data_IF_521729653362
#
_entry.id   IF_521729653362
#
_cell.length_a   1.000
_cell.length_b   1.000
_cell.length_c   1.000
_cell.angle_alpha   90.00
_cell.angle_beta   90.00
_cell.angle_gamma   90.00
#
_symmetry.space_group_name_H-M   'P 1'
#
loop_
_entity.id
_entity.type
_entity.pdbx_description
1 polymer ?
#
# COMPACT_ATOMS: atom_id res chain seq x y z
N UNK A 1 -24.00 6.36 -27.88
CA UNK A 1 -23.14 6.37 -26.97
C UNK A 1 -23.27 6.52 -25.44
N UNK A 2 -23.20 5.67 -25.12
CA UNK A 2 -23.51 5.06 -23.23
C UNK A 2 -23.08 6.16 -22.16
N UNK A 3 -24.04 6.61 -21.53
CA UNK A 3 -23.59 7.56 -20.39
C UNK A 3 -22.06 7.08 -19.53
N UNK A 4 -21.28 7.95 -19.38
CA UNK A 4 -20.45 7.56 -18.86
C UNK A 4 -20.88 7.44 -17.30
N UNK A 5 -20.42 6.55 -16.68
CA UNK A 5 -21.37 5.95 -15.22
C UNK A 5 -19.58 6.38 -14.02
N UNK A 6 -20.50 7.32 -13.32
CA UNK A 6 -19.23 7.29 -12.17
C UNK A 6 -19.55 6.44 -10.65
N UNK A 7 -18.63 6.22 -10.06
CA UNK A 7 -19.08 5.76 -8.95
C UNK A 7 -18.84 6.52 -8.00
N UNK A 8 -19.44 6.36 -6.81
CA UNK A 8 -19.40 7.03 -6.03
C UNK A 8 -18.31 6.77 -4.42
N UNK A 9 -17.72 8.30 -3.87
CA UNK A 9 -17.19 8.04 -3.05
C UNK A 9 -17.77 8.95 -1.67
N UNK A 10 -17.10 8.59 -0.66
CA UNK A 10 -17.37 8.82 0.92
C UNK A 10 -15.85 8.98 1.61
N UNK A 11 -15.21 10.63 2.12
CA UNK A 11 -14.61 11.00 2.36
C UNK A 11 -14.72 11.30 4.14
N UNK A 12 -15.66 10.79 4.64
CA UNK A 12 -16.24 11.28 5.64
C UNK A 12 -16.55 10.10 6.97
N UNK A 13 -15.77 8.53 6.27
CA UNK A 13 -16.07 7.57 7.24
C UNK A 13 -15.26 7.31 8.19
N UNK A 14 -15.61 6.79 9.25
CA UNK A 14 -15.00 6.51 10.57
C UNK A 14 -14.84 5.05 10.94
N UNK A 15 -13.86 4.57 11.24
CA UNK A 15 -13.47 3.02 11.95
C UNK A 15 -13.59 3.46 13.40
N UNK A 16 -13.78 2.89 14.74
CA UNK A 16 -13.82 2.91 15.81
C UNK A 16 -12.99 1.42 16.40
N UNK A 17 -11.64 2.01 16.44
CA UNK A 17 -10.13 1.33 16.70
C UNK A 17 -10.30 0.79 18.02
N UNK A 18 -10.13 -1.01 18.98
CA UNK A 18 -10.30 -1.28 20.32
C UNK A 18 -9.17 -1.23 20.28
N UNK A 19 -7.68 -1.80 19.26
CA UNK A 19 -6.47 -1.64 19.62
C UNK A 19 -5.80 -0.21 19.78
N UNK A 20 -6.18 0.56 19.06
CA UNK A 20 -5.74 2.07 19.17
C UNK A 20 -6.24 2.83 20.25
N UNK A 21 -7.52 2.57 20.65
CA UNK A 21 -8.27 3.18 21.63
C UNK A 21 -8.77 4.81 20.66
N UNK A 22 -8.65 4.50 19.40
CA UNK A 22 -8.98 5.95 18.68
C UNK A 22 -10.12 5.39 17.39
N UNK A 23 -10.71 6.82 16.89
CA UNK A 23 -11.41 6.56 16.03
C UNK A 23 -9.95 6.91 14.54
N UNK A 24 -10.23 5.94 13.67
CA UNK A 24 -9.65 6.31 12.66
C UNK A 24 -10.66 6.74 11.01
N UNK A 25 -10.20 7.79 10.65
CA UNK A 25 -11.09 8.39 9.41
C UNK A 25 -10.32 7.39 8.10
N UNK A 26 -11.45 7.36 7.32
CA UNK A 26 -11.22 6.49 6.02
C UNK A 26 -11.94 6.90 4.84
N UNK A 27 -11.63 7.07 3.42
CA UNK A 27 -12.07 7.12 2.68
C UNK A 27 -12.47 6.05 1.70
N UNK A 28 -14.06 5.70 1.09
CA UNK A 28 -14.14 4.48 0.35
C UNK A 28 -14.82 5.24 -1.06
N UNK A 29 -14.27 4.44 -2.27
CA UNK A 29 -14.73 4.38 -3.39
C UNK A 29 -15.67 3.52 -3.50
N UNK A 30 -16.83 3.60 -3.91
CA UNK A 30 -17.84 2.23 -4.33
C UNK A 30 -17.43 2.50 -5.94
N UNK A 31 -17.66 1.55 -6.70
CA UNK A 31 -17.48 1.31 -8.42
C UNK A 31 -19.10 1.95 -8.63
N UNK A 32 -19.56 2.27 -10.02
CA UNK A 32 -20.52 2.81 -10.52
C UNK A 32 -21.57 1.87 -10.41
N UNK A 33 -21.66 0.83 -10.25
CA UNK A 33 -22.85 -0.32 -10.44
C UNK A 33 -23.22 -0.80 -9.33
N UNK A 34 -22.72 -0.34 -8.29
CA UNK A 34 -22.29 -0.84 -6.67
C UNK A 34 -24.20 -0.71 -6.10
N UNK A 35 -24.92 0.20 -6.60
CA UNK A 35 -26.13 0.15 -6.26
C UNK A 35 -26.81 -0.42 -6.88
N UNK A 36 -26.30 -0.94 -8.16
CA UNK A 36 -27.35 -1.67 -9.55
C UNK A 36 -26.97 -2.94 -9.08
N UNK A 37 -26.17 -3.92 -8.41
CA UNK A 37 -25.91 -4.99 -8.27
C UNK A 37 -25.51 -5.54 -6.86
N UNK A 38 -26.15 -6.93 -6.80
CA UNK A 38 -25.95 -7.79 -5.15
C UNK A 38 -24.61 -8.14 -4.93
N UNK A 39 -23.36 -8.54 -5.86
CA UNK A 39 -21.92 -8.92 -6.73
C UNK A 39 -21.23 -8.51 -5.81
N UNK A 40 -20.51 -9.25 -4.73
CA UNK A 40 -19.08 -8.89 -4.28
C UNK A 40 -17.95 -8.34 -5.37
N UNK A 41 -17.41 -7.28 -4.55
CA UNK A 41 -16.39 -6.80 -5.34
C UNK A 41 -14.83 -7.55 -4.55
N UNK A 42 -14.06 -6.78 -5.45
CA UNK A 42 -12.99 -7.01 -5.20
C UNK A 42 -12.33 -5.79 -4.27
N UNK A 43 -11.54 -5.48 -3.31
CA UNK A 43 -10.90 -4.33 -2.53
C UNK A 43 -9.80 -4.22 -2.81
N UNK A 44 -9.31 -2.97 -3.33
CA UNK A 44 -7.74 -2.42 -3.24
C UNK A 44 -7.87 -1.42 -1.56
N UNK A 45 -7.04 -1.89 -1.04
CA UNK A 45 -6.39 -1.37 0.03
C UNK A 45 -5.58 -0.25 -0.08
N UNK A 46 -5.79 1.10 -0.18
CA UNK A 46 -4.68 1.96 -0.65
C UNK A 46 -4.10 2.71 0.02
N UNK A 47 -2.39 2.64 0.06
CA UNK A 47 -2.01 3.70 1.67
C UNK A 47 -1.30 4.96 0.91
N UNK A 48 -1.68 5.72 1.81
CA UNK A 48 -0.99 7.28 1.42
C UNK A 48 0.41 7.06 1.62
N UNK A 49 0.81 8.83 1.58
CA UNK A 49 2.12 8.92 1.78
C UNK A 49 2.19 9.43 3.20
N UNK A 50 3.53 10.28 3.82
CA UNK A 50 3.90 10.59 4.81
C UNK A 50 3.27 12.18 5.43
N UNK A 51 3.00 13.01 3.94
CA UNK A 51 2.41 14.09 4.49
C UNK A 51 0.92 14.26 4.19
N UNK A 52 0.36 13.19 3.60
CA UNK A 52 -0.98 13.09 3.69
C UNK A 52 -1.74 12.23 4.65
N UNK A 53 -3.54 11.91 4.17
CA UNK A 53 -4.16 11.64 4.95
C UNK A 53 -5.17 10.80 4.02
N UNK A 54 -6.37 10.11 4.32
CA UNK A 54 -7.11 9.07 3.93
C UNK A 54 -7.89 9.96 2.66
N UNK A 55 -7.89 11.17 2.68
CA UNK A 55 -8.18 11.92 1.33
C UNK A 55 -7.25 12.16 0.21
N UNK A 56 -6.07 12.26 0.54
CA UNK A 56 -5.12 12.48 -0.54
C UNK A 56 -5.27 12.13 -1.65
N UNK A 57 -5.75 10.62 -2.18
CA UNK A 57 -5.50 9.58 -2.88
C UNK A 57 -6.86 10.31 -4.09
N UNK A 58 -7.73 10.75 -3.05
CA UNK A 58 -9.12 11.81 -3.83
C UNK A 58 -8.42 12.66 -4.43
N UNK A 59 -8.41 13.59 -3.50
CA UNK A 59 -7.93 14.75 -3.69
C UNK A 59 -6.66 15.30 -5.16
N UNK A 60 -5.51 14.34 -4.77
CA UNK A 60 -4.05 14.81 -5.48
C UNK A 60 -4.10 13.82 -6.24
N UNK A 61 -4.30 12.52 -6.20
CA UNK A 61 -4.62 11.14 -6.66
C UNK A 61 -5.46 10.86 -7.96
N UNK A 62 -6.32 11.89 -8.09
CA UNK A 62 -7.46 11.36 -8.58
C UNK A 62 -8.15 9.75 -8.77
N UNK A 63 -7.67 9.22 -7.18
CA UNK A 63 -7.98 8.22 -7.88
C UNK A 63 -9.75 7.32 -8.47
N UNK A 64 -10.93 8.31 -7.79
CA UNK A 64 -12.02 7.98 -8.47
C UNK A 64 -12.53 8.10 -10.08
N UNK A 65 -11.49 9.18 -10.56
CA UNK A 65 -11.47 9.47 -12.11
C UNK A 65 -11.18 8.69 -13.11
N UNK A 66 -10.06 7.83 -12.27
CA UNK A 66 -9.25 6.76 -13.04
C UNK A 66 -9.59 5.46 -13.19
N UNK A 67 -10.19 5.17 -11.49
CA UNK A 67 -10.83 4.06 -11.43
C UNK A 67 -12.23 3.96 -12.32
N UNK A 68 -12.87 5.31 -12.25
CA UNK A 68 -14.14 5.69 -13.40
C UNK A 68 -14.08 5.19 -14.98
N UNK A 69 -12.75 5.77 -15.24
CA UNK A 69 -12.47 5.71 -16.47
C UNK A 69 -12.12 4.13 -17.15
N UNK A 70 -10.87 4.13 -16.36
CA UNK A 70 -11.06 2.20 -16.80
C UNK A 70 -11.82 0.98 -16.50
N UNK A 71 -12.97 1.66 -15.80
CA UNK A 71 -14.17 0.66 -15.92
C UNK A 71 -14.61 0.82 -16.97
N UNK A 72 -15.15 2.13 -17.21
CA UNK A 72 -16.08 2.96 -18.48
C UNK A 72 -15.70 1.71 -19.71
N UNK A 73 -13.95 2.34 -19.98
CA UNK A 73 -13.26 1.69 -21.11
C UNK A 73 -13.17 -0.25 -21.16
N UNK A 74 -13.62 -0.14 -19.95
CA UNK A 74 -14.10 -1.86 -19.98
C UNK A 74 -12.41 -2.67 -19.64
N UNK A 75 -11.16 -1.77 -18.95
CA UNK A 75 -9.99 -2.30 -18.83
C UNK A 75 -9.88 -2.78 -17.80
N UNK A 76 -10.99 -2.59 -16.57
CA UNK A 76 -10.83 -3.31 -15.28
C UNK A 76 -12.60 -3.74 -14.84
N UNK A 77 -12.30 -4.83 -13.80
CA UNK A 77 -13.12 -4.99 -13.54
C UNK A 77 -13.27 -4.29 -12.24
N UNK A 78 -14.93 -3.97 -12.09
CA UNK A 78 -15.46 -2.92 -10.95
C UNK A 78 -15.05 -3.32 -9.49
N UNK A 79 -13.95 -2.63 -8.73
CA UNK A 79 -13.73 -2.96 -7.50
C UNK A 79 -14.00 -1.84 -6.40
N UNK A 80 -13.59 -2.18 -5.23
CA UNK A 80 -13.93 -1.44 -3.73
C UNK A 80 -12.65 -0.44 -3.63
N UNK A 81 -12.32 0.61 -3.44
CA UNK A 81 -10.69 1.12 -3.29
C UNK A 81 -10.93 1.72 -1.83
N UNK A 82 -10.20 1.62 -0.69
CA UNK A 82 -10.19 1.75 0.33
C UNK A 82 -8.56 2.87 1.20
N UNK A 83 -8.89 3.40 1.62
CA UNK A 83 -7.99 4.74 2.03
C UNK A 83 -8.33 4.94 3.57
N UNK A 84 -7.70 4.19 4.66
CA UNK A 84 -7.26 4.62 5.69
C UNK A 84 -6.31 5.96 6.45
N UNK A 85 -6.43 6.79 7.25
CA UNK A 85 -5.31 7.94 7.55
C UNK A 85 -4.48 6.55 8.99
N UNK A 86 -3.45 6.57 8.11
CA UNK A 86 -2.02 6.20 8.98
C UNK A 86 -1.54 7.07 9.73
N UNK A 87 -1.86 8.60 9.74
CA UNK A 87 -1.16 9.63 10.03
C UNK A 87 0.95 9.32 9.62
N UNK A 88 1.24 9.51 10.40
CA UNK A 88 2.72 9.13 10.18
C UNK A 88 3.29 7.82 11.17
N UNK A 89 2.45 6.86 11.17
CA UNK A 89 3.00 5.58 11.71
C UNK A 89 3.67 4.21 11.30
N UNK A 90 3.85 5.10 9.93
CA UNK A 90 4.45 4.13 8.56
C UNK A 90 4.28 2.36 8.48
N UNK A 91 2.92 2.72 9.04
CA UNK A 91 2.06 1.09 9.36
C UNK A 91 2.60 0.32 10.13
N UNK A 92 3.17 0.90 10.67
CA UNK A 92 3.93 -0.73 11.55
C UNK A 92 3.29 -0.41 13.31
N UNK A 93 3.26 -1.35 13.78
CA UNK A 93 3.79 -0.61 15.53
C UNK A 93 4.89 -0.19 15.84
N UNK A 94 5.32 0.60 16.72
CA UNK A 94 6.24 0.84 16.68
C UNK A 94 6.80 0.04 18.07
N UNK A 95 8.27 0.23 18.14
CA UNK A 95 8.85 -0.75 18.81
C UNK A 95 8.88 -0.54 20.53
N UNK A 96 7.39 -0.09 21.01
CA UNK A 96 7.17 0.10 22.60
C UNK A 96 5.73 -0.63 21.92
N UNK A 97 5.50 -0.90 20.95
CA UNK A 97 3.39 -1.88 21.30
C UNK A 97 2.78 -0.60 21.92
N UNK A 98 3.46 0.93 22.19
CA UNK A 98 2.04 1.46 22.24
C UNK A 98 0.95 2.34 21.05
N UNK A 99 1.83 2.59 19.80
CA UNK A 99 1.05 2.69 18.51
C UNK A 99 1.16 1.47 17.72
N UNK A 100 0.03 0.41 18.11
CA UNK A 100 -0.23 -0.54 17.70
C UNK A 100 -1.31 -0.96 15.98
N UNK A 101 -0.28 0.06 15.03
CA UNK A 101 -0.99 0.21 14.22
C UNK A 101 -1.51 -0.75 12.65
N UNK A 102 0.08 -1.56 12.82
CA UNK A 102 -0.05 -2.70 11.95
C UNK A 102 -1.18 -3.66 12.20
N UNK A 103 -1.44 -3.89 13.58
CA UNK A 103 -2.45 -4.71 14.07
C UNK A 103 -3.85 -4.49 13.80
N UNK A 104 -3.88 -3.25 14.21
CA UNK A 104 -5.11 -2.68 13.76
C UNK A 104 -5.84 -2.70 12.38
N UNK A 105 -4.98 -2.83 11.64
CA UNK A 105 -5.13 -2.66 10.23
C UNK A 105 -5.45 -4.18 9.95
N UNK A 106 -4.98 -4.73 9.97
CA UNK A 106 -4.51 -6.29 9.84
C UNK A 106 -5.82 -7.15 10.75
N UNK A 107 -5.92 -6.65 11.83
CA UNK A 107 -6.56 -7.63 12.99
C UNK A 107 -8.13 -6.93 13.21
N UNK A 108 -8.56 -5.49 12.60
CA UNK A 108 -9.86 -5.17 12.88
C UNK A 108 -10.34 -4.74 11.46
N UNK A 109 -9.41 -3.11 10.94
CA UNK A 109 -10.16 -2.53 9.84
C UNK A 109 -10.46 -3.61 8.67
N UNK A 110 -9.30 -4.59 7.95
CA UNK A 110 -9.44 -5.35 6.94
C UNK A 110 -10.99 -5.99 6.97
N UNK A 111 -10.89 -6.84 8.19
CA UNK A 111 -12.22 -7.50 8.26
C UNK A 111 -13.12 -6.38 8.75
N UNK A 112 -12.96 -5.08 9.21
CA UNK A 112 -14.69 -4.42 9.09
C UNK A 112 -15.32 -4.10 7.86
N UNK A 113 -13.90 -3.22 6.68
CA UNK A 113 -14.27 -2.96 5.45
C UNK A 113 -14.97 -4.46 4.67
N UNK A 114 -14.21 -5.58 5.06
CA UNK A 114 -15.16 -6.41 4.54
C UNK A 114 -16.75 -6.86 4.95
N UNK A 115 -16.65 -6.76 6.18
CA UNK A 115 -18.32 -6.89 6.51
C UNK A 115 -18.88 -5.48 6.61
N UNK A 116 -18.78 -4.71 6.08
CA UNK A 116 -19.41 -3.14 6.23
C UNK A 116 -19.71 -3.13 4.35
N UNK A 117 -19.11 -3.64 3.63
CA UNK A 117 -19.23 -3.35 2.18
C UNK A 117 -18.88 -5.13 1.60
N UNK A 118 -19.80 -4.89 0.26
CA UNK A 118 -20.06 -5.93 -0.45
C UNK A 118 -18.61 -6.56 -1.16
N UNK A 119 -17.34 -7.03 -0.04
CA UNK A 119 -16.65 -7.55 -0.42
C UNK A 119 -16.05 -8.93 -0.75
N UNK A 120 -15.37 -9.51 -1.74
CA UNK A 120 -15.06 -10.69 -1.27
C UNK A 120 -14.62 -11.84 -0.08
N UNK A 121 -14.21 -10.99 0.35
CA UNK A 121 -13.78 -11.32 1.56
C UNK A 121 -12.57 -12.66 1.67
N UNK A 122 -11.81 -12.61 0.31
CA UNK A 122 -10.65 -13.75 0.25
C UNK A 122 -9.51 -12.80 -0.58
N UNK A 123 -8.24 -13.33 0.02
CA UNK A 123 -6.97 -13.62 -0.77
C UNK A 123 -7.46 -12.81 -2.05
N UNK A 124 -7.74 -13.82 -3.19
CA UNK A 124 -7.75 -13.37 -4.22
C UNK A 124 -8.57 -12.62 -5.04
N UNK A 125 -9.57 -12.10 -3.46
CA UNK A 125 -9.96 -10.33 -3.90
C UNK A 125 -9.47 -9.40 -3.16
N UNK A 126 -8.39 -9.28 -2.65
CA UNK A 126 -7.48 -8.14 -1.70
C UNK A 126 -6.31 -8.19 -2.25
N UNK A 127 -6.30 -6.89 -2.89
CA UNK A 127 -5.16 -6.73 -3.37
C UNK A 127 -4.51 -4.83 -2.26
N UNK A 128 -3.63 -4.55 -2.31
CA UNK A 128 -2.91 -3.60 -1.83
C UNK A 128 -2.01 -2.83 -2.42
N UNK A 129 -1.57 -1.61 -2.15
CA UNK A 129 -1.31 -0.68 -3.02
C UNK A 129 -0.65 0.20 -1.95
N UNK A 130 0.17 1.61 -2.54
CA UNK A 130 0.36 2.67 -1.83
C UNK A 130 1.79 3.68 -2.33
N UNK A 131 1.08 4.65 -1.97
CA UNK A 131 2.65 5.69 -2.49
C UNK A 131 3.54 5.92 -0.98
N UNK A 132 4.97 5.88 -1.60
CA UNK A 132 6.31 6.40 -0.07
C UNK A 132 5.74 5.64 0.89
N UNK A 133 5.15 6.67 1.95
CA UNK A 133 5.30 5.78 3.40
C UNK A 133 4.14 4.93 3.06
N UNK A 134 3.25 4.40 2.27
CA UNK A 134 1.76 3.68 1.91
C UNK A 134 2.78 2.56 1.20
N UNK A 135 3.48 3.01 0.23
CA UNK A 135 4.71 2.41 -0.80
C UNK A 135 5.28 1.16 0.25
N UNK A 136 6.07 1.58 1.06
CA UNK A 136 6.81 0.61 2.44
C UNK A 136 5.66 -0.09 2.96
N UNK A 137 4.52 0.20 3.55
CA UNK A 137 3.38 -0.06 4.16
C UNK A 137 2.59 -1.11 3.43
N UNK A 138 2.65 -0.89 1.83
CA UNK A 138 1.77 -2.35 0.95
C UNK A 138 2.71 -3.53 1.55
N UNK A 139 4.30 -2.76 0.34
CA UNK A 139 5.21 -3.99 0.80
C UNK A 139 5.19 -4.76 2.25
N UNK A 140 5.13 -4.26 3.21
CA UNK A 140 5.47 -4.35 4.45
C UNK A 140 4.20 -6.04 4.68
N UNK A 141 3.45 -5.27 4.30
CA UNK A 141 1.53 -6.13 4.31
C UNK A 141 1.40 -7.26 3.78
N UNK A 142 2.17 -7.14 2.53
CA UNK A 142 1.69 -7.91 1.34
C UNK A 142 3.57 -9.31 1.95
N UNK A 143 4.33 -9.36 2.65
CA UNK A 143 5.49 -9.55 2.70
C UNK A 143 5.33 -10.60 3.90
N UNK A 144 4.68 -9.73 5.54
CA UNK A 144 4.74 -10.06 6.62
C UNK A 144 3.04 -11.28 6.31
N UNK A 145 1.45 -10.78 5.50
CA UNK A 145 0.61 -11.47 5.80
C UNK A 145 0.39 -11.94 3.92
N UNK A 146 1.55 -13.49 3.20
CA UNK A 146 0.95 -13.53 2.13
C UNK A 146 -0.15 -14.21 1.67
N UNK A 147 -0.44 -14.72 2.84
CA UNK A 147 -1.84 -15.18 3.00
C UNK A 147 -3.23 -14.33 2.91
N UNK A 148 -2.54 -12.98 3.00
CA UNK A 148 -4.12 -11.78 2.96
C UNK A 148 -4.59 -11.31 1.43
N UNK A 149 -3.32 -11.17 0.96
CA UNK A 149 -2.96 -10.49 -0.54
C UNK A 149 -2.48 -11.18 -1.68
N UNK A 150 -3.56 -10.94 -2.83
CA UNK A 150 -2.94 -11.54 -3.83
C UNK A 150 -2.52 -10.79 -4.91
N UNK A 151 -2.05 -9.24 -4.62
CA UNK A 151 -1.38 -8.26 -5.29
C UNK A 151 -1.07 -6.88 -4.43
N UNK A 152 0.15 -6.83 -4.87
CA UNK A 152 0.58 -5.56 -4.35
C UNK A 152 1.43 -4.56 -5.50
N UNK A 153 1.07 -3.32 -5.46
CA UNK A 153 1.50 -2.37 -5.76
C UNK A 153 1.82 -1.06 -5.25
N UNK A 154 3.09 -1.32 -4.87
CA UNK A 154 4.11 -0.10 -3.96
C UNK A 154 4.23 0.93 -5.68
N UNK A 155 4.41 2.03 -5.34
CA UNK A 155 4.80 3.03 -6.25
C UNK A 155 5.60 4.22 -5.17
N UNK A 156 6.52 4.28 -5.75
CA UNK A 156 7.97 5.20 -4.95
C UNK A 156 7.99 4.97 -3.76
N UNK A 157 7.82 3.49 -3.00
CA UNK A 157 8.04 2.88 -1.88
C UNK A 157 9.57 3.55 -1.22
N UNK A 158 8.90 4.01 0.03
CA UNK A 158 10.10 4.06 0.75
C UNK A 158 10.75 2.84 1.67
N UNK A 159 11.28 2.56 0.74
CA UNK A 159 12.62 1.16 1.33
C UNK A 159 13.70 1.91 1.12
N UNK A 160 14.26 1.58 2.43
CA UNK A 160 15.58 1.94 2.66
C UNK A 160 16.90 0.70 2.70
N UNK A 161 17.78 0.80 2.68
CA UNK A 161 19.04 0.11 2.83
C UNK A 161 19.64 0.62 4.20
N UNK A 162 20.19 -0.54 4.91
CA UNK A 162 20.43 0.16 6.29
C UNK A 162 21.77 1.33 6.66
N UNK A 163 22.38 1.35 5.08
CA UNK A 163 22.86 2.36 5.15
C UNK A 163 21.97 3.94 5.30
N UNK A 164 21.61 4.21 4.23
CA UNK A 164 20.24 5.43 4.33
C UNK A 164 19.52 5.41 6.09
N UNK A 165 19.42 4.08 6.75
CA UNK A 165 18.87 4.27 7.69
C UNK A 165 19.86 4.96 8.85
N UNK A 166 21.04 4.66 8.76
CA UNK A 166 22.11 5.04 9.63
C UNK A 166 22.55 6.25 9.19
N UNK A 167 22.16 6.80 8.06
CA UNK A 167 22.71 8.27 7.78
C UNK A 167 21.12 8.84 8.12
N UNK A 168 19.91 8.51 8.21
CA UNK A 168 19.03 9.35 8.91
C UNK A 168 19.15 9.70 10.54
N UNK A 169 19.61 8.65 10.74
CA UNK A 169 19.74 8.53 12.40
C UNK A 169 20.98 9.73 12.79
N UNK A 170 22.09 9.96 11.88
CA UNK A 170 23.25 11.02 12.11
C UNK A 170 22.71 11.98 11.89
N UNK A 171 22.01 12.61 11.14
CA UNK A 171 21.25 13.85 10.85
C UNK A 171 20.37 14.56 10.92
N UNK A 172 19.95 13.87 12.35
CA UNK A 172 19.01 14.87 13.12
C UNK A 172 17.37 14.38 12.64
N UNK A 173 16.75 13.77 11.71
CA UNK A 173 15.54 13.22 11.56
C UNK A 173 15.14 11.95 12.69
N UNK A 174 16.25 11.73 13.56
CA UNK A 174 16.56 10.56 14.25
C UNK A 174 15.04 10.24 15.14
N UNK A 175 14.65 11.16 15.47
CA UNK A 175 13.53 10.94 16.76
C UNK A 175 12.23 10.55 16.36
N UNK A 176 11.51 10.90 15.00
CA UNK A 176 10.23 10.13 14.60
C UNK A 176 11.14 8.50 14.47
N UNK A 177 12.11 7.61 13.75
CA UNK A 177 12.45 6.41 13.11
C UNK A 177 13.07 6.20 14.35
N UNK A 178 13.74 6.80 15.56
CA UNK A 178 13.76 5.92 16.75
C UNK A 178 12.58 5.61 17.44
N UNK A 179 11.56 6.29 17.71
CA UNK A 179 10.10 6.21 18.12
C UNK A 179 9.47 4.95 17.30
N UNK A 180 9.80 4.77 16.36
CA UNK A 180 8.84 3.81 15.63
C UNK A 180 9.82 2.42 15.50
N UNK A 181 11.12 2.55 15.15
CA UNK A 181 11.93 1.86 14.99
C UNK A 181 12.68 1.08 16.18
N UNK A 182 12.86 2.03 17.21
CA UNK A 182 14.09 1.97 18.57
C UNK A 182 15.92 2.11 17.42
N UNK A 183 16.58 1.58 18.30
CA UNK A 183 18.22 1.65 17.80
C UNK A 183 18.79 2.63 17.44
N UNK A 184 19.94 3.17 17.53
CA UNK A 184 20.75 4.25 16.79
C UNK A 184 21.79 3.53 15.57
N UNK A 185 22.46 4.63 15.07
CA UNK A 185 23.05 5.09 13.98
C UNK A 185 23.92 4.23 13.95
N UNK A 186 24.58 3.22 15.07
CA UNK A 186 25.95 2.22 15.45
C UNK A 186 25.12 0.91 15.18
N UNK A 187 23.78 0.67 16.04
CA UNK A 187 23.22 -0.48 15.93
C UNK A 187 22.08 -0.32 15.55
N UNK A 188 21.32 -1.00 14.86
CA UNK A 188 19.80 -0.81 14.21
C UNK A 188 19.28 -1.92 15.08
N UNK A 189 17.89 -1.82 15.34
CA UNK A 189 17.53 -2.44 16.39
C UNK A 189 16.69 -3.69 15.75
N UNK A 190 16.20 -4.74 16.40
CA UNK A 190 15.42 -6.25 16.24
C UNK A 190 14.48 -5.31 15.70
N UNK A 191 13.85 -4.47 16.28
CA UNK A 191 12.59 -4.14 15.44
C UNK A 191 12.80 -3.94 14.07
N UNK A 192 13.46 -2.42 13.81
CA UNK A 192 13.78 -2.58 12.62
C UNK A 192 14.00 -3.72 12.10
N UNK A 193 14.92 -4.69 11.69
CA UNK A 193 15.22 -5.81 10.86
C UNK A 193 13.92 -6.45 10.67
N UNK A 194 12.71 -7.06 11.83
CA UNK A 194 11.58 -7.18 11.33
C UNK A 194 10.95 -6.44 10.42
N UNK A 195 10.74 -5.14 9.86
CA UNK A 195 10.26 -4.52 9.50
C UNK A 195 10.75 -3.64 8.26
N UNK A 196 12.37 -3.94 7.89
CA UNK A 196 13.05 -4.00 6.90
C UNK A 196 12.69 -4.54 5.94
N UNK A 197 12.05 -4.18 4.94
CA UNK A 197 11.51 -4.53 3.63
C UNK A 197 12.73 -5.55 2.81
N UNK A 198 13.89 -4.84 2.54
CA UNK A 198 14.99 -5.79 2.10
C UNK A 198 15.41 -7.30 3.21
N UNK A 199 15.17 -6.90 4.58
CA UNK A 199 15.79 -7.88 5.38
C UNK A 199 14.86 -9.20 5.34
N UNK A 200 13.29 -8.58 5.20
CA UNK A 200 12.25 -9.95 5.21
C UNK A 200 12.31 -10.71 3.59
N UNK A 201 12.73 -9.72 2.22
CA UNK A 201 12.47 -10.35 1.28
C UNK A 201 13.88 -11.54 1.85
N UNK A 202 15.22 -11.10 2.15
CA UNK A 202 16.32 -11.93 1.97
C UNK A 202 15.80 -12.98 3.21
N UNK A 203 15.18 -13.00 3.52
CA UNK A 203 14.61 -14.16 4.62
C UNK A 203 13.60 -15.02 4.21
N UNK A 204 12.64 -14.52 3.65
CA UNK A 204 11.15 -15.18 2.85
C UNK A 204 11.47 -16.35 2.54
N UNK A 205 10.46 -17.49 3.29
CA UNK A 205 10.65 -18.54 3.36
C UNK A 205 9.91 -18.85 1.21
N UNK A 206 10.66 -20.25 0.92
CA UNK A 206 10.61 -20.76 -0.13
C UNK A 206 9.26 -20.72 -0.90
N UNK A 207 8.23 -21.01 -0.08
CA UNK A 207 6.47 -21.06 0.20
C UNK A 207 6.02 -20.05 -0.65
N UNK A 208 6.89 -18.44 -0.22
CA UNK A 208 6.19 -17.47 -0.11
C UNK A 208 6.63 -16.39 -1.59
N UNK A 209 7.12 -17.08 -2.08
CA UNK A 209 7.66 -16.54 -3.07
C UNK A 209 7.50 -16.32 -4.41
N UNK A 210 6.13 -16.97 -4.05
CA UNK A 210 5.13 -16.94 -5.02
C UNK A 210 3.58 -16.57 -4.91
N UNK A 211 3.75 -16.17 -3.57
CA UNK A 211 2.25 -16.41 -3.24
C UNK A 211 1.68 -14.64 -3.36
N UNK A 212 2.09 -13.73 -3.82
CA UNK A 212 1.60 -12.45 -3.62
C UNK A 212 2.20 -12.15 -5.19
N UNK A 213 1.66 -11.27 -5.92
CA UNK A 213 2.10 -10.95 -7.35
C UNK A 213 2.77 -9.32 -6.94
N UNK A 214 3.77 -8.97 -7.25
CA UNK A 214 4.27 -7.78 -7.03
C UNK A 214 4.44 -6.47 -8.24
N UNK A 215 3.88 -5.42 -8.41
CA UNK A 215 4.34 -4.73 -9.71
C UNK A 215 5.11 -3.26 -8.82
N UNK A 216 6.12 -3.06 -8.82
CA UNK A 216 7.37 -1.92 -8.29
C UNK A 216 7.00 -0.58 -9.16
N UNK A 217 6.81 0.23 -9.19
CA UNK A 217 7.29 1.40 -9.89
C UNK A 217 7.46 2.47 -9.14
N UNK A 218 8.70 3.36 -9.78
CA UNK A 218 9.54 4.19 -8.86
C UNK A 218 9.97 4.98 -10.03
N UNK A 219 9.85 6.45 -9.75
CA UNK A 219 10.73 7.02 -11.12
C UNK A 219 12.18 6.76 -11.10
N UNK A 220 12.35 7.41 -12.09
CA UNK A 220 14.22 7.52 -12.53
C UNK A 220 14.45 8.95 -11.59
N UNK A 221 14.24 9.66 -11.63
CA UNK A 221 14.33 11.13 -10.60
C UNK A 221 13.78 11.01 -9.37
N UNK A 222 13.43 9.98 -8.63
CA UNK A 222 12.65 9.81 -7.40
C UNK A 222 13.64 9.73 -6.67
N UNK A 223 14.09 10.46 -4.87
CA UNK A 223 14.99 10.20 -4.05
C UNK A 223 15.18 8.82 -3.31
N UNK A 224 14.05 8.20 -3.69
CA UNK A 224 13.66 6.87 -3.53
C UNK A 224 13.78 5.95 -4.46
N UNK A 225 14.97 6.02 -5.57
CA UNK A 225 15.45 5.27 -6.62
C UNK A 225 16.57 4.08 -5.62
N UNK A 226 17.08 4.47 -5.07
CA UNK A 226 17.76 3.37 -4.73
C UNK A 226 17.44 2.58 -3.95
N UNK A 227 16.41 2.38 -3.23
CA UNK A 227 15.92 1.45 -1.61
C UNK A 227 15.12 0.38 -3.18
N UNK A 228 14.20 1.37 -4.18
CA UNK A 228 13.48 0.51 -4.85
C UNK A 228 14.24 -0.38 -6.09
N UNK A 229 15.19 -0.13 -6.53
CA UNK A 229 16.20 -0.64 -7.50
C UNK A 229 17.17 -1.48 -6.35
N UNK A 230 17.21 -1.68 -5.44
CA UNK A 230 17.86 -2.40 -4.14
C UNK A 230 17.12 -3.37 -4.32
N UNK A 231 16.04 -3.43 -4.02
CA UNK A 231 14.81 -4.30 -3.65
C UNK A 231 14.62 -5.13 -5.24
N UNK A 232 14.42 -4.35 -6.26
CA UNK A 232 14.38 -5.08 -7.45
C UNK A 232 15.59 -6.21 -7.57
N UNK A 233 16.68 -5.79 -7.35
CA UNK A 233 18.48 -6.64 -7.85
C UNK A 233 18.11 -7.81 -6.10
N UNK A 234 17.42 -7.32 -5.11
CA UNK A 234 17.10 -8.48 -4.09
C UNK A 234 16.37 -9.70 -4.44
N UNK A 235 14.95 -9.33 -5.32
CA UNK A 235 14.28 -9.99 -5.36
C UNK A 235 14.58 -10.77 -6.57
N UNK A 236 14.91 -10.14 -7.99
CA UNK A 236 15.69 -10.89 -9.26
C UNK A 236 16.99 -12.28 -8.35
N UNK A 237 17.73 -11.92 -7.83
CA UNK A 237 18.22 -12.42 -6.98
C UNK A 237 18.27 -14.04 -6.07
N UNK A 238 16.87 -13.55 -6.00
CA UNK A 238 15.83 -14.85 -4.83
C UNK A 238 14.90 -15.38 -6.14
N UNK A 239 14.92 -15.21 -7.02
CA UNK A 239 13.78 -16.00 -7.98
C UNK A 239 12.72 -15.30 -7.44
N UNK A 240 12.23 -14.23 -7.17
CA UNK A 240 10.88 -13.52 -6.61
C UNK A 240 10.42 -13.04 -7.65
N UNK A 241 9.28 -13.59 -8.34
CA UNK A 241 8.40 -13.05 -9.31
C UNK A 241 8.15 -11.58 -9.11
N UNK A 242 8.23 -10.69 -9.83
CA UNK A 242 7.71 -9.49 -10.19
C UNK A 242 8.13 -8.60 -11.01
N UNK A 243 6.79 -7.66 -11.36
CA UNK A 243 7.12 -6.20 -12.33
C UNK A 243 7.88 -5.39 -11.58
N UNK A 244 8.86 -4.69 -12.50
CA UNK A 244 9.64 -3.10 -11.87
C UNK A 244 9.60 -2.52 -13.57
N UNK A 245 9.46 -1.51 -13.09
CA UNK A 245 8.60 -0.27 -13.69
C UNK A 245 9.87 1.00 -13.06
N UNK A 246 10.83 1.67 -13.93
CA UNK A 246 10.74 2.83 -14.36
C UNK A 246 10.79 3.83 -15.11
N UNK A 247 10.61 4.77 -15.31
CA UNK A 247 10.17 5.91 -16.02
C UNK A 247 10.06 7.02 -15.66
N UNK A 248 10.69 8.21 -16.56
CA UNK A 248 10.57 9.19 -16.20
C UNK A 248 9.62 10.30 -15.62
N UNK A 249 10.35 11.06 -13.88
CA UNK A 249 9.44 11.44 -13.37
C UNK A 249 9.87 11.10 -11.95
N UNK A 250 9.40 12.06 -10.92
CA UNK A 250 9.99 12.01 -9.58
C UNK A 250 9.28 11.84 -8.99
N UNK A 251 8.75 12.20 -7.10
CA UNK A 251 8.21 11.94 -6.08
C UNK A 251 7.06 12.59 -6.08
N UNK A 252 5.93 12.45 -7.45
CA UNK A 252 4.91 13.39 -7.28
C UNK A 252 4.00 12.74 -7.65
N UNK A 253 2.38 13.89 -7.15
CA UNK A 253 1.07 13.35 -7.68
C UNK A 253 0.75 13.25 -8.91
N UNK A 254 1.18 13.68 -10.14
CA UNK A 254 1.90 13.38 -11.56
C UNK A 254 2.40 12.23 -11.83
N UNK A 255 3.28 11.75 -11.00
CA UNK A 255 3.63 10.48 -11.54
C UNK A 255 2.69 9.39 -11.16
N UNK A 256 2.75 9.51 -9.57
CA UNK A 256 1.55 8.36 -9.22
C UNK A 256 0.10 8.57 -9.94
N UNK A 257 -0.27 9.46 -10.42
CA UNK A 257 -1.83 9.01 -11.08
C UNK A 257 -1.32 8.05 -12.09
N UNK A 258 -0.17 8.17 -13.00
CA UNK A 258 0.29 7.05 -13.68
C UNK A 258 0.55 5.37 -13.05
N UNK A 259 0.95 5.82 -11.90
CA UNK A 259 1.41 4.37 -11.66
C UNK A 259 0.06 4.08 -11.06
N UNK A 260 -0.94 4.52 -10.50
CA UNK A 260 -2.30 3.97 -9.82
C UNK A 260 -2.86 3.81 -11.07
N UNK A 261 -2.85 4.56 -12.62
CA UNK A 261 -3.65 3.96 -13.72
C UNK A 261 -3.15 2.56 -14.29
N UNK A 262 -1.91 2.21 -14.22
CA UNK A 262 -1.05 1.05 -14.57
C UNK A 262 -1.17 -0.22 -13.80
N UNK A 263 -1.04 0.64 -12.18
CA UNK A 263 -1.61 -0.67 -11.18
C UNK A 263 -2.85 -1.46 -10.99
N UNK A 264 -3.76 -0.53 -11.16
CA UNK A 264 -4.81 -1.12 -11.65
C UNK A 264 -5.42 -1.84 -12.62
N UNK A 265 -5.01 -1.94 -13.51
CA UNK A 265 -4.56 -2.46 -14.69
C UNK A 265 -4.24 -3.88 -14.59
N UNK A 266 -2.86 -3.81 -13.68
CA UNK A 266 -2.36 -4.64 -13.17
C UNK A 266 -2.63 -5.45 -12.00
N UNK A 267 -3.36 -5.05 -11.30
CA UNK A 267 -4.40 -5.53 -10.06
C UNK A 267 -5.56 -6.81 -10.74
N UNK A 268 -6.30 -6.00 -11.43
CA UNK A 268 -7.27 -6.07 -12.52
C UNK A 268 -7.11 -7.67 -13.44
N UNK A 269 -5.54 -7.65 -13.51
CA UNK A 269 -5.07 -9.10 -14.56
C UNK A 269 -5.08 -10.07 -13.92
N UNK A 270 -4.18 -9.78 -12.76
CA UNK A 270 -3.80 -10.67 -11.50
C UNK A 270 -5.08 -11.42 -10.85
N UNK A 271 -6.07 -10.53 -10.46
CA UNK A 271 -7.38 -10.77 -9.63
C UNK A 271 -8.70 -11.83 -10.72
N UNK A 272 -8.61 -11.72 -11.67
CA UNK A 272 -9.60 -12.66 -13.13
C UNK A 272 -9.71 -14.12 -12.90
N UNK A 273 -9.52 -14.72 -11.94
CA UNK A 273 -9.16 -15.88 -11.34
C UNK A 273 -10.15 -16.31 -10.37
#
# INVERSE_FOLDING_TARGET
VFAQQHGKIFDDKVFKSTILGRDVNYTVYLPPDYELSSRKYPVLFLLHGYSDDHTGWMHYGEMNRIADELVNEGKITPMIIVVADAKKTWYVNDHTNTERYEDMYITEFIPYIEKTYRARGNKLGRAIGGLSMGGYGSLLYALKYPDLFSVCVPMSAAVFTDDEVKARFKEGESYEFQNLFGGTAEKLSEHWRKNSIIDIVKNMPESNKKSVNFYIDCGDDDFLYQGNSTLHIVMRNLNIDHEYRVRDGAHTWTYWRQCLYDGLIYINKCMRH
#
